data_IF_521620870859
#
_entry.id   IF_521620870859
#
_cell.length_a   1.000
_cell.length_b   1.000
_cell.length_c   1.000
_cell.angle_alpha   90.00
_cell.angle_beta   90.00
_cell.angle_gamma   90.00
#
_symmetry.space_group_name_H-M   'P 1'
#
loop_
_entity.id
_entity.type
_entity.pdbx_description
1 polymer ?
#
# COMPACT_ATOMS: atom_id res chain seq x y z
N UNK A 1 36.50 -4.79 -69.62
CA UNK A 1 35.39 -4.48 -69.29
C UNK A 1 34.40 -5.21 -68.71
N UNK A 2 33.79 -5.06 -67.59
CA UNK A 2 33.34 -6.21 -66.81
C UNK A 2 33.65 -6.13 -64.80
N UNK A 3 33.44 -5.33 -64.28
CA UNK A 3 33.50 -5.59 -62.72
C UNK A 3 32.01 -6.23 -62.52
N UNK A 4 32.38 -7.49 -62.63
CA UNK A 4 30.99 -8.49 -61.59
C UNK A 4 31.38 -7.41 -60.28
N UNK A 5 29.71 -7.17 -60.13
CA UNK A 5 29.41 -6.06 -58.96
C UNK A 5 28.83 -7.03 -57.87
N UNK A 6 29.34 -7.94 -57.56
CA UNK A 6 28.85 -9.01 -55.86
C UNK A 6 28.02 -8.33 -55.09
N UNK A 7 26.81 -7.90 -55.37
CA UNK A 7 25.94 -6.86 -54.48
C UNK A 7 25.69 -8.17 -53.11
N UNK A 8 26.64 -8.41 -52.39
CA UNK A 8 26.33 -9.28 -51.15
C UNK A 8 25.25 -7.90 -50.45
N UNK A 9 23.90 -8.17 -50.52
CA UNK A 9 22.87 -8.00 -49.02
C UNK A 9 23.12 -8.31 -48.35
N UNK A 10 24.39 -7.19 -47.23
CA UNK A 10 24.10 -7.11 -45.92
C UNK A 10 22.91 -7.28 -45.26
N UNK A 11 22.55 -8.86 -44.92
CA UNK A 11 21.79 -8.65 -43.93
C UNK A 11 22.43 -8.44 -42.67
N UNK A 12 21.85 -7.26 -41.83
CA UNK A 12 22.03 -6.88 -40.44
C UNK A 12 21.69 -8.83 -39.79
N UNK A 13 23.13 -9.38 -39.87
CA UNK A 13 22.70 -10.26 -38.78
C UNK A 13 22.20 -9.64 -37.63
N UNK A 14 21.26 -9.87 -37.00
CA UNK A 14 20.74 -9.31 -35.74
C UNK A 14 21.86 -10.72 -34.58
N UNK A 15 23.03 -10.47 -34.34
CA UNK A 15 23.71 -10.80 -33.19
C UNK A 15 22.95 -10.54 -32.10
N UNK A 16 22.19 -11.76 -31.93
CA UNK A 16 21.59 -11.68 -30.43
C UNK A 16 22.88 -11.40 -29.31
N UNK A 17 22.64 -10.48 -28.06
CA UNK A 17 23.66 -10.15 -27.44
C UNK A 17 24.03 -10.78 -26.70
N UNK A 18 24.35 -11.67 -25.92
CA UNK A 18 24.35 -12.55 -24.35
C UNK A 18 24.50 -11.53 -23.52
N UNK A 19 23.06 -11.56 -22.82
CA UNK A 19 22.64 -10.45 -21.53
C UNK A 19 23.08 -11.76 -20.20
N UNK A 20 24.14 -11.99 -19.79
CA UNK A 20 24.68 -13.10 -18.91
C UNK A 20 23.61 -12.92 -17.34
N UNK A 21 22.79 -13.76 -17.49
CA UNK A 21 22.65 -15.15 -17.46
C UNK A 21 22.09 -15.75 -18.55
N UNK A 22 21.30 -14.35 -19.27
CA UNK A 22 20.07 -14.82 -20.27
C UNK A 22 20.48 -14.37 -21.79
N UNK A 23 19.83 -14.75 -22.92
CA UNK A 23 20.00 -14.30 -24.15
C UNK A 23 19.16 -13.17 -24.63
N UNK A 24 19.52 -11.93 -24.79
CA UNK A 24 18.94 -11.18 -25.38
C UNK A 24 18.63 -10.81 -26.82
N UNK A 25 17.76 -10.92 -27.33
CA UNK A 25 17.32 -10.49 -28.72
C UNK A 25 16.73 -8.80 -28.93
N UNK A 26 16.70 -8.22 -29.98
CA UNK A 26 15.80 -6.86 -30.44
C UNK A 26 14.54 -7.73 -31.09
N UNK A 27 13.12 -7.66 -31.20
CA UNK A 27 12.43 -8.37 -31.67
C UNK A 27 12.55 -6.86 -33.39
N UNK A 28 12.48 -8.65 -34.72
CA UNK A 28 12.46 -7.73 -35.65
C UNK A 28 10.88 -7.12 -36.27
N UNK A 29 11.25 -6.00 -36.59
CA UNK A 29 10.19 -5.28 -36.64
C UNK A 29 9.28 -4.60 -35.90
N UNK A 30 9.94 -4.73 -34.65
CA UNK A 30 9.27 -3.96 -33.34
C UNK A 30 9.87 -3.37 -32.30
N UNK A 31 9.71 -2.35 -31.80
CA UNK A 31 10.57 -1.61 -30.95
C UNK A 31 9.94 -2.33 -29.48
N UNK A 32 11.12 -3.57 -28.93
CA UNK A 32 11.29 -4.05 -27.66
C UNK A 32 12.34 -5.31 -28.19
N UNK A 33 11.82 -5.90 -26.73
CA UNK A 33 13.26 -7.42 -26.35
C UNK A 33 12.88 -8.20 -26.46
N UNK A 34 13.26 -9.57 -26.82
CA UNK A 34 13.31 -11.33 -26.20
C UNK A 34 14.60 -11.28 -25.30
N UNK A 35 13.70 -11.78 -24.10
CA UNK A 35 14.80 -12.22 -22.90
C UNK A 35 14.50 -13.62 -23.10
N UNK A 36 15.31 -14.36 -23.51
CA UNK A 36 15.68 -16.00 -23.29
C UNK A 36 16.56 -16.35 -21.77
N UNK A 37 15.69 -16.57 -20.82
CA UNK A 37 16.14 -17.25 -19.68
C UNK A 37 16.00 -19.15 -19.19
N UNK A 38 15.51 -19.91 -20.20
CA UNK A 38 15.03 -20.58 -20.03
C UNK A 38 15.74 -21.57 -20.18
N UNK A 39 16.07 -22.45 -19.15
CA UNK A 39 16.96 -24.04 -18.66
C UNK A 39 18.70 -23.13 -18.25
N UNK A 40 18.39 -21.98 -17.28
CA UNK A 40 19.63 -21.77 -17.19
C UNK A 40 19.72 -21.73 -15.32
N UNK A 41 18.98 -22.16 -15.23
CA UNK A 41 18.88 -22.84 -13.43
C UNK A 41 18.69 -21.06 -12.52
N UNK A 42 17.93 -20.58 -12.82
CA UNK A 42 17.68 -19.38 -12.14
C UNK A 42 17.00 -20.21 -11.08
N UNK A 43 16.98 -19.76 -9.83
CA UNK A 43 16.66 -19.57 -7.98
C UNK A 43 15.66 -18.16 -8.12
N UNK A 44 16.23 -17.16 -8.28
CA UNK A 44 15.66 -15.92 -8.23
C UNK A 44 15.11 -15.29 -9.64
N UNK A 45 14.26 -14.00 -9.74
CA UNK A 45 14.06 -13.31 -11.03
C UNK A 45 16.00 -12.31 -11.29
N UNK A 46 15.81 -12.16 -12.38
CA UNK A 46 17.08 -11.20 -12.86
C UNK A 46 16.18 -9.91 -12.70
N UNK A 47 17.23 -9.07 -12.76
CA UNK A 47 16.91 -7.62 -13.21
C UNK A 47 16.57 -7.39 -14.22
N UNK A 48 15.00 -6.92 -14.78
CA UNK A 48 14.69 -6.88 -15.98
C UNK A 48 14.34 -5.34 -16.37
N UNK A 49 14.66 -5.17 -17.74
CA UNK A 49 14.26 -3.75 -18.35
C UNK A 49 12.17 -3.13 -18.70
N UNK A 50 12.59 -2.03 -18.59
CA UNK A 50 11.14 -1.69 -19.40
C UNK A 50 10.43 -2.13 -20.75
N UNK A 51 11.56 -2.56 -21.44
CA UNK A 51 11.38 -2.84 -23.07
C UNK A 51 11.19 -4.00 -23.21
N UNK A 52 10.68 -4.85 -22.77
CA UNK A 52 10.49 -6.43 -22.63
C UNK A 52 8.97 -6.90 -23.44
N UNK A 53 8.79 -7.50 -24.52
CA UNK A 53 8.07 -7.92 -25.56
C UNK A 53 8.01 -9.62 -25.15
N UNK A 54 9.08 -10.35 -24.59
CA UNK A 54 9.09 -11.50 -24.68
C UNK A 54 9.47 -12.56 -23.60
N UNK A 55 9.24 -12.64 -22.44
CA UNK A 55 9.96 -12.94 -21.58
C UNK A 55 9.75 -14.55 -21.35
N UNK A 56 10.93 -15.46 -21.82
CA UNK A 56 10.94 -16.93 -21.27
C UNK A 56 11.61 -17.50 -20.42
N UNK A 57 11.48 -17.75 -18.98
CA UNK A 57 11.84 -17.82 -17.67
C UNK A 57 11.09 -19.63 -17.46
N UNK A 58 11.09 -20.32 -18.71
CA UNK A 58 10.58 -22.09 -18.09
C UNK A 58 11.74 -22.50 -17.99
N UNK A 59 11.77 -23.55 -17.30
CA UNK A 59 12.29 -25.23 -17.07
C UNK A 59 13.91 -24.60 -15.60
N UNK A 60 13.41 -23.32 -15.05
CA UNK A 60 14.39 -23.05 -14.04
C UNK A 60 13.77 -23.06 -12.63
N UNK A 61 14.34 -22.63 -11.55
CA UNK A 61 14.39 -23.66 -10.32
C UNK A 61 13.64 -22.16 -9.45
N UNK A 62 12.72 -21.24 -10.22
CA UNK A 62 11.90 -20.38 -9.23
C UNK A 62 10.52 -20.80 -8.48
N UNK A 63 10.63 -20.34 -7.33
CA UNK A 63 9.56 -20.70 -6.26
C UNK A 63 8.77 -19.93 -6.37
N UNK A 64 9.30 -18.36 -6.14
CA UNK A 64 7.85 -17.58 -6.04
C UNK A 64 8.57 -16.04 -7.48
N UNK A 65 7.93 -14.96 -7.26
CA UNK A 65 8.13 -13.69 -7.37
C UNK A 65 8.02 -12.71 -6.29
N UNK A 66 8.74 -12.02 -6.11
CA UNK A 66 8.58 -11.02 -5.56
C UNK A 66 7.78 -10.00 -5.82
N UNK A 67 7.56 -9.20 -4.66
CA UNK A 67 6.02 -8.05 -4.89
C UNK A 67 7.21 -7.26 -5.84
N UNK A 68 6.66 -6.48 -6.81
CA UNK A 68 7.16 -5.46 -7.32
C UNK A 68 7.68 -5.98 -9.22
N UNK A 69 8.38 -6.67 -8.79
CA UNK A 69 9.52 -7.44 -9.96
C UNK A 69 9.18 -7.21 -10.84
N UNK A 70 7.69 -7.31 -11.35
CA UNK A 70 7.18 -7.31 -12.67
C UNK A 70 6.35 -6.30 -13.12
N UNK A 71 6.08 -5.26 -12.15
CA UNK A 71 5.84 -4.52 -12.14
C UNK A 71 5.62 -3.20 -13.11
N UNK A 72 7.50 -2.93 -13.60
CA UNK A 72 8.40 -2.51 -14.59
C UNK A 72 7.90 -3.09 -15.84
N UNK A 73 7.52 -4.65 -15.89
CA UNK A 73 6.77 -5.46 -17.42
C UNK A 73 5.22 -4.48 -18.40
N UNK A 74 5.30 -3.27 -18.72
CA UNK A 74 4.21 -2.70 -19.15
C UNK A 74 3.56 -3.22 -20.38
N UNK A 75 4.87 -3.50 -21.12
CA UNK A 75 4.74 -3.53 -22.25
C UNK A 75 4.74 -5.34 -23.14
N UNK A 76 5.04 -6.20 -22.05
CA UNK A 76 5.01 -7.50 -22.14
C UNK A 76 4.34 -8.25 -23.28
N UNK A 77 4.16 -8.67 -24.34
CA UNK A 77 3.48 -9.33 -24.93
C UNK A 77 3.10 -10.89 -24.75
N UNK A 78 4.31 -11.46 -24.20
CA UNK A 78 4.31 -13.00 -23.79
C UNK A 78 5.54 -13.50 -22.74
N UNK A 79 4.63 -14.31 -22.05
CA UNK A 79 5.51 -14.99 -21.02
C UNK A 79 5.15 -16.31 -20.27
N UNK A 80 6.07 -16.82 -20.50
CA UNK A 80 6.44 -18.26 -20.21
C UNK A 80 7.19 -18.73 -18.90
N UNK A 81 6.19 -18.99 -17.94
CA UNK A 81 6.91 -19.19 -16.40
C UNK A 81 6.65 -20.97 -15.89
N UNK A 82 6.62 -21.71 -17.48
CA UNK A 82 6.22 -23.27 -17.10
C UNK A 82 7.32 -23.85 -16.60
N UNK A 83 7.14 -25.03 -15.94
CA UNK A 83 8.02 -26.14 -15.31
C UNK A 83 9.22 -25.40 -14.40
N UNK A 84 8.55 -24.83 -13.59
CA UNK A 84 9.57 -23.77 -11.89
C UNK A 84 8.97 -24.43 -11.13
N UNK A 85 9.65 -24.33 -9.91
CA UNK A 85 8.82 -25.53 -8.62
C UNK A 85 8.35 -24.66 -7.70
N UNK A 86 7.08 -23.52 -8.41
CA UNK A 86 6.31 -23.10 -7.76
C UNK A 86 5.63 -23.55 -6.52
N UNK A 87 5.64 -22.34 -5.50
CA UNK A 87 5.67 -22.83 -4.02
C UNK A 87 4.13 -21.58 -4.06
N UNK A 88 2.77 -22.92 -3.87
CA UNK A 88 1.95 -21.99 -4.28
C UNK A 88 1.24 -22.02 -2.83
N UNK A 89 2.02 -20.68 -2.11
CA UNK A 89 1.72 -20.40 -0.25
C UNK A 89 0.97 -18.65 -0.56
N UNK A 90 1.08 -18.28 0.41
CA UNK A 90 0.51 -16.50 -0.06
C UNK A 90 1.46 -16.08 -0.29
N UNK A 91 3.06 -16.44 -0.40
CA UNK A 91 4.41 -15.41 -1.17
C UNK A 91 3.58 -15.64 -2.58
N UNK A 92 2.85 -16.68 -3.36
CA UNK A 92 2.64 -16.57 -4.85
C UNK A 92 1.27 -15.46 -5.32
N UNK A 93 0.94 -14.95 -3.96
CA UNK A 93 -0.03 -14.18 -4.25
C UNK A 93 -0.46 -13.28 -5.14
N UNK A 94 1.05 -12.08 -5.08
CA UNK A 94 1.53 -11.06 -6.54
C UNK A 94 1.61 -11.70 -7.58
N UNK A 95 2.55 -12.71 -7.61
CA UNK A 95 2.78 -13.34 -9.26
C UNK A 95 1.15 -13.98 -9.98
N UNK A 96 0.10 -14.47 -9.17
CA UNK A 96 -0.71 -14.95 -9.53
C UNK A 96 -1.92 -13.75 -9.76
N UNK A 97 -2.00 -12.94 -9.12
CA UNK A 97 -2.68 -11.45 -9.57
C UNK A 97 -1.88 -11.05 -10.79
N UNK A 98 -0.56 -10.62 -10.69
CA UNK A 98 0.12 -9.98 -11.92
C UNK A 98 -0.21 -11.06 -13.23
N UNK A 99 -0.44 -12.08 -13.28
CA UNK A 99 -0.59 -13.42 -14.09
C UNK A 99 -2.35 -12.91 -14.59
N UNK A 100 -3.14 -12.82 -13.85
CA UNK A 100 -4.60 -12.35 -13.73
C UNK A 100 -4.82 -11.41 -14.95
N UNK A 101 -4.01 -10.49 -14.17
CA UNK A 101 -4.32 -9.08 -15.05
C UNK A 101 -3.64 -9.07 -16.46
N UNK A 102 -2.94 -9.36 -16.65
CA UNK A 102 -1.69 -9.08 -17.78
C UNK A 102 -1.41 -10.57 -18.95
N UNK A 103 -1.64 -11.64 -18.33
CA UNK A 103 -1.36 -12.56 -19.03
C UNK A 103 -2.00 -13.88 -18.65
N UNK A 104 -3.71 -13.80 -18.42
CA UNK A 104 -4.32 -15.09 -17.69
C UNK A 104 -4.44 -16.61 -18.58
N UNK A 105 -4.29 -16.38 -19.09
CA UNK A 105 -3.68 -17.55 -20.64
C UNK A 105 -2.37 -18.69 -19.32
N UNK A 106 -1.36 -17.80 -19.22
CA UNK A 106 -0.48 -18.57 -19.00
C UNK A 106 -0.71 -18.84 -17.29
N UNK A 107 -1.90 -18.72 -16.75
CA UNK A 107 -1.77 -19.08 -15.47
C UNK A 107 -1.91 -20.70 -15.52
N UNK A 108 -2.90 -21.05 -16.57
CA UNK A 108 -2.85 -22.60 -16.80
C UNK A 108 -1.59 -23.46 -16.67
N UNK A 109 -0.31 -23.20 -17.39
CA UNK A 109 1.16 -23.40 -17.33
C UNK A 109 1.80 -23.03 -16.37
N UNK A 110 1.30 -22.45 -15.36
CA UNK A 110 2.10 -22.35 -13.99
C UNK A 110 1.33 -23.97 -12.81
N UNK A 111 2.58 -24.07 -12.83
CA UNK A 111 1.91 -25.36 -11.51
C UNK A 111 2.59 -25.65 -10.65
N UNK A 112 2.00 -26.45 -9.44
CA UNK A 112 2.35 -25.19 -8.18
C UNK A 112 3.45 -27.06 -7.92
N UNK A 113 4.56 -26.75 -7.12
CA UNK A 113 5.44 -27.96 -6.89
C UNK A 113 4.89 -28.24 -5.62
N UNK A 114 4.69 -27.34 -4.57
CA UNK A 114 4.02 -27.14 -3.16
C UNK A 114 3.52 -25.73 -2.91
N UNK A 115 2.65 -25.94 -1.41
CA UNK A 115 2.85 -27.24 -0.56
C UNK A 115 2.05 -28.35 -0.93
N UNK A 116 2.20 -29.60 0.05
CA UNK A 116 1.45 -30.35 -0.74
C UNK A 116 0.19 -31.00 -0.73
N UNK A 117 -0.98 -29.80 -0.22
CA UNK A 117 -2.18 -29.68 -0.30
C UNK A 117 -2.53 -29.51 -1.71
N UNK A 118 -1.58 -28.78 -2.49
CA UNK A 118 -2.21 -27.99 -3.91
C UNK A 118 -1.14 -28.22 -4.69
N UNK A 119 -0.24 -29.03 -4.21
CA UNK A 119 1.24 -29.85 -5.58
C UNK A 119 -0.14 -30.85 -6.89
N UNK A 120 0.89 -30.12 -7.70
CA UNK A 120 1.01 -30.56 -9.18
C UNK A 120 -0.80 -30.04 -9.44
N UNK A 121 -1.71 -29.19 -8.78
CA UNK A 121 -2.50 -28.25 -9.21
C UNK A 121 -1.89 -27.01 -10.09
N UNK A 122 -2.54 -26.94 -11.00
CA UNK A 122 -2.25 -25.41 -12.01
C UNK A 122 -2.82 -24.30 -10.67
N UNK A 123 -2.11 -23.24 -11.18
CA UNK A 123 -2.11 -21.72 -10.66
C UNK A 123 -3.89 -21.24 -10.52
N UNK A 124 -3.66 -21.97 -12.15
CA UNK A 124 -5.15 -20.85 -12.70
C UNK A 124 -6.86 -21.79 -11.84
N UNK A 125 -6.36 -22.86 -11.21
CA UNK A 125 -7.38 -23.64 -10.42
C UNK A 125 -6.96 -23.19 -8.72
N UNK A 126 -6.52 -22.61 -8.73
CA UNK A 126 -6.57 -22.45 -7.31
C UNK A 126 -7.34 -20.67 -6.72
N UNK A 127 -7.42 -20.45 -5.87
CA UNK A 127 -8.75 -20.17 -5.10
C UNK A 127 -7.61 -18.87 -3.76
N UNK A 128 -7.84 -17.58 -3.53
CA UNK A 128 -6.89 -17.54 -2.30
C UNK A 128 -7.68 -18.49 -1.45
N UNK A 129 -8.58 -19.13 -0.98
CA UNK A 129 -8.54 -19.81 0.23
C UNK A 129 -7.85 -21.39 0.49
N UNK A 130 -7.47 -21.51 -1.36
CA UNK A 130 -6.44 -22.99 -1.41
C UNK A 130 -4.93 -22.65 -1.16
N UNK A 131 -4.98 -20.92 -1.04
CA UNK A 131 -3.42 -20.36 -0.81
C UNK A 131 -3.45 -20.25 1.08
N UNK A 132 -2.23 -21.47 1.22
CA UNK A 132 -2.77 -21.46 2.90
C UNK A 132 -1.14 -20.05 3.24
N UNK A 133 -1.69 -19.68 4.90
CA UNK A 133 -0.46 -18.45 5.21
C UNK A 133 -1.29 -17.00 4.59
N UNK A 134 -1.94 -16.91 3.67
CA UNK A 134 -2.99 -15.50 3.67
C UNK A 134 -3.57 -14.81 5.11
N UNK A 135 -2.90 -13.92 5.93
CA UNK A 135 -3.53 -13.18 6.34
C UNK A 135 -4.64 -12.54 5.55
N UNK A 136 -6.10 -12.40 5.88
CA UNK A 136 -7.12 -12.05 5.54
C UNK A 136 -6.45 -10.58 6.90
N UNK A 137 -6.17 -9.46 6.05
CA UNK A 137 -6.09 -8.06 7.30
C UNK A 137 -7.20 -8.21 8.40
N UNK A 138 -7.38 -8.18 9.11
CA UNK A 138 -8.29 -8.50 10.41
C UNK A 138 -9.22 -7.93 10.36
N UNK A 139 -10.52 -8.02 10.15
CA UNK A 139 -11.67 -7.15 9.68
C UNK A 139 -11.28 -5.93 10.73
N UNK A 140 -10.51 -4.86 10.81
CA UNK A 140 -10.79 -3.47 11.81
C UNK A 140 -12.71 -3.81 12.00
N UNK A 141 -13.07 -4.03 13.18
CA UNK A 141 -14.84 -4.40 13.34
C UNK A 141 -14.77 -2.63 13.41
N UNK A 142 -16.32 -2.25 12.44
CA UNK A 142 -16.71 -1.04 12.23
C UNK A 142 -16.89 -0.82 13.31
N UNK A 143 -17.26 -1.20 14.25
CA UNK A 143 -17.61 -1.41 15.93
C UNK A 143 -16.91 -0.76 16.84
N UNK A 144 -15.30 -1.01 16.66
CA UNK A 144 -14.79 -0.36 17.08
C UNK A 144 -13.81 0.86 17.00
N UNK A 145 -14.07 1.05 15.65
CA UNK A 145 -13.87 2.53 15.29
C UNK A 145 -14.79 3.38 15.90
N UNK A 146 -15.96 3.12 15.66
CA UNK A 146 -17.52 3.91 16.47
C UNK A 146 -17.37 3.97 17.76
N UNK A 147 -17.03 2.85 18.07
CA UNK A 147 -16.68 2.87 20.37
C UNK A 147 -15.57 4.02 20.45
N UNK A 148 -14.25 4.04 19.76
CA UNK A 148 -13.37 4.66 20.12
C UNK A 148 -13.84 6.52 19.78
N UNK A 149 -14.36 6.69 19.00
CA UNK A 149 -14.80 7.87 18.16
C UNK A 149 -15.93 8.53 19.58
N UNK A 150 -16.28 7.87 19.49
CA UNK A 150 -17.88 8.23 20.74
C UNK A 150 -17.55 7.83 22.20
N UNK A 151 -16.40 6.88 22.60
CA UNK A 151 -15.49 7.25 23.77
C UNK A 151 -15.02 9.09 23.66
N UNK A 152 -13.99 9.41 22.68
CA UNK A 152 -13.61 10.98 22.39
C UNK A 152 -14.53 11.60 22.34
N UNK A 153 -15.37 11.52 21.89
CA UNK A 153 -16.54 12.95 21.19
C UNK A 153 -17.07 12.62 23.52
N UNK A 154 -17.51 11.72 23.89
CA UNK A 154 -18.25 11.88 25.66
C UNK A 154 -17.32 12.77 25.94
N UNK A 155 -15.99 12.27 26.16
CA UNK A 155 -14.54 12.83 26.71
C UNK A 155 -14.56 14.74 26.75
N UNK A 156 -14.39 14.57 25.04
CA UNK A 156 -14.76 16.33 24.90
C UNK A 156 -15.83 17.24 25.73
N UNK A 157 -17.21 16.55 24.96
CA UNK A 157 -18.77 16.98 25.86
C UNK A 157 -18.16 17.17 27.50
N UNK A 158 -17.88 15.84 28.28
CA UNK A 158 -17.13 16.47 29.31
C UNK A 158 -16.42 17.12 29.60
N UNK A 159 -15.63 17.89 29.22
CA UNK A 159 -14.18 18.96 29.14
C UNK A 159 -15.07 19.69 28.86
N UNK A 160 -15.75 19.89 28.14
CA UNK A 160 -16.57 21.35 27.53
C UNK A 160 -17.70 21.45 28.86
N UNK A 161 -18.45 21.07 29.31
CA UNK A 161 -19.08 20.92 30.53
C UNK A 161 -18.45 21.58 31.62
N UNK A 162 -17.35 21.17 31.55
CA UNK A 162 -16.21 21.43 33.22
C UNK A 162 -15.88 22.65 33.35
N UNK A 163 -15.54 23.36 31.86
CA UNK A 163 -14.92 24.37 31.57
C UNK A 163 -15.72 25.34 31.72
N UNK A 164 -17.39 25.26 31.20
CA UNK A 164 -18.50 26.14 31.25
C UNK A 164 -18.86 26.35 32.89
N UNK A 165 -18.67 25.32 33.42
CA UNK A 165 -19.26 25.33 34.89
C UNK A 165 -18.20 26.06 35.54
N UNK A 166 -16.75 25.81 35.44
CA UNK A 166 -15.60 26.77 36.12
C UNK A 166 -16.39 27.98 35.43
N UNK A 167 -16.32 28.63 34.46
CA UNK A 167 -16.18 29.90 34.08
C UNK A 167 -17.48 30.58 34.23
N UNK A 168 -18.87 29.26 34.84
CA UNK A 168 -20.38 30.20 35.25
C UNK A 168 -19.72 30.60 36.83
N UNK A 169 -19.10 29.43 37.56
CA UNK A 169 -18.74 29.62 38.82
C UNK A 169 -17.93 30.91 39.22
N UNK A 170 -16.69 30.56 38.63
CA UNK A 170 -15.73 32.48 38.27
C UNK A 170 -16.70 33.62 38.77
N UNK A 171 -17.47 33.57 37.35
CA UNK A 171 -18.47 34.82 37.43
C UNK A 171 -19.39 35.09 38.08
N UNK A 172 -20.23 33.48 38.79
CA UNK A 172 -20.80 33.81 40.02
C UNK A 172 -20.16 34.63 41.34
N UNK A 173 -18.80 34.11 41.55
CA UNK A 173 -18.08 34.61 42.71
C UNK A 173 -17.78 35.90 42.61
N UNK A 174 -17.20 35.97 41.18
CA UNK A 174 -17.19 37.64 40.88
C UNK A 174 -18.54 38.81 41.10
N UNK A 175 -19.61 38.19 40.78
CA UNK A 175 -20.96 38.93 40.89
C UNK A 175 -20.77 39.11 42.72
N UNK A 176 -20.51 38.21 43.29
CA UNK A 176 -20.83 38.05 44.53
C UNK A 176 -19.99 39.17 45.31
N UNK A 177 -18.67 39.54 44.94
CA UNK A 177 -17.46 40.06 45.57
C UNK A 177 -18.14 41.86 44.87
N UNK A 178 -18.74 41.58 43.97
CA UNK A 178 -18.89 43.35 43.28
C UNK A 178 -20.24 43.52 44.20
N UNK A 179 -21.14 42.56 43.92
CA UNK A 179 -22.34 43.08 45.41
C UNK A 179 -22.15 43.34 46.48
N UNK A 180 -21.22 42.54 47.08
CA UNK A 180 -20.15 42.83 48.64
C UNK A 180 -19.42 44.48 48.56
N UNK A 181 -19.13 45.00 47.50
CA UNK A 181 -18.31 46.02 47.54
C UNK A 181 -19.15 47.38 47.41
N UNK A 182 -20.14 46.91 46.59
CA UNK A 182 -21.40 48.10 46.49
C UNK A 182 -22.35 48.41 47.79
N UNK A 183 -22.16 47.10 48.79
CA UNK A 183 -22.74 47.47 50.14
C UNK A 183 -22.32 48.11 51.01
N UNK A 184 -20.53 48.19 50.88
CA UNK A 184 -19.88 48.63 51.59
C UNK A 184 -19.35 50.13 51.39
N UNK A 185 -19.99 50.77 50.72
CA UNK A 185 -19.95 52.44 50.43
C UNK A 185 -20.97 53.02 50.21
N UNK A 186 -21.46 53.32 51.92
CA UNK A 186 -22.70 54.61 52.12
C UNK A 186 -21.74 55.41 52.52
N UNK A 187 -22.12 56.59 51.89
CA UNK A 187 -20.36 57.48 52.94
C UNK A 187 -21.59 57.99 54.54
N UNK A 188 -20.64 57.86 55.47
CA UNK A 188 -20.76 58.93 56.85
C UNK A 188 -21.11 60.49 57.05
N UNK A 189 -22.24 60.39 56.52
CA UNK A 189 -22.93 62.16 56.26
C UNK A 189 -23.88 62.58 57.30
N UNK A 190 -24.35 61.99 58.42
CA UNK A 190 -26.00 61.77 59.23
C UNK A 190 -25.26 61.82 60.33
N UNK A 191 -24.52 62.28 61.33
CA UNK A 191 -24.27 62.30 62.95
C UNK A 191 -23.61 63.57 63.22
N UNK A 192 -24.29 64.75 62.57
CA UNK A 192 -24.04 65.70 63.71
C UNK A 192 -25.46 66.62 63.53
N UNK A 193 -26.65 66.14 64.15
CA UNK A 193 -27.57 67.21 64.73
C UNK A 193 -28.43 66.66 65.89
N UNK A 194 -27.78 65.77 66.75
CA UNK A 194 -28.40 65.25 67.93
C UNK A 194 -27.58 66.06 69.09
N UNK A 195 -26.92 67.32 69.36
CA UNK A 195 -25.59 67.38 69.91
C UNK A 195 -25.43 68.60 70.47
N UNK A 196 -26.49 69.43 70.24
CA UNK A 196 -26.63 71.08 70.58
C UNK A 196 -27.81 71.41 70.93
N UNK A 197 -28.98 70.42 71.85
CA UNK A 197 -29.87 70.67 72.35
C UNK A 197 -30.23 70.60 74.31
N UNK A 198 -29.02 71.42 74.59
CA UNK A 198 -28.47 71.16 75.83
C UNK A 198 -27.76 72.54 76.29
N UNK A 199 -27.94 73.64 75.96
CA UNK A 199 -27.75 74.90 76.76
C UNK A 199 -28.36 76.42 76.19
N UNK A 200 -29.22 76.72 77.24
CA UNK A 200 -29.86 77.97 77.22
C UNK A 200 -30.97 78.68 76.51
#
# INVERSE_FOLDING_TARGET
MNKGLLLFLLLCRVESKPCPPCLCEPLPGKLGWRIDCASVGLKEMPVLSIDILILEMQNNNLTTVLPGTLDILRKVEKVNFSNNPWNCDCSILYFKMWLEDFHKASLANVTCAGPASVKMRALSHLSGNDLKGCQKPLPISCLDFLWRDVLLIAIAVLVLILVVCTLQYSRKLANKSTKQQHSSEIPLLQIHDMEDRKSK
#
